data_IF_233921289713
#
_entry.id   IF_233921289713
#
_cell.length_a   1.000
_cell.length_b   1.000
_cell.length_c   1.000
_cell.angle_alpha   90.00
_cell.angle_beta   90.00
_cell.angle_gamma   90.00
#
_symmetry.space_group_name_H-M   'P 1'
#
loop_
_entity.id
_entity.type
_entity.pdbx_description
1 polymer ?
#
# COMPACT_ATOMS: atom_id res chain seq x y z
N UNK A 1 -35.34 4.61 0.25
CA UNK A 1 -34.58 5.30 -0.29
C UNK A 1 -33.82 6.52 0.53
N UNK A 2 -32.51 6.01 1.24
CA UNK A 2 -32.36 7.76 2.00
C UNK A 2 -30.85 7.81 1.81
N UNK A 3 -30.65 8.68 0.65
CA UNK A 3 -28.78 9.19 0.37
C UNK A 3 -28.47 9.52 1.71
N UNK A 4 -27.03 9.07 1.70
CA UNK A 4 -26.34 8.81 3.10
C UNK A 4 -25.72 10.55 2.94
N UNK A 5 -25.73 10.64 4.43
CA UNK A 5 -25.14 12.72 4.02
C UNK A 5 -24.00 12.12 4.45
N UNK A 6 -22.97 12.94 3.82
CA UNK A 6 -21.29 12.91 3.38
C UNK A 6 -20.58 13.39 4.90
N UNK A 7 -21.38 14.01 5.88
CA UNK A 7 -21.16 14.87 6.97
C UNK A 7 -20.30 13.84 8.29
N UNK A 8 -20.38 12.83 8.45
CA UNK A 8 -20.38 12.49 9.64
C UNK A 8 -18.82 11.95 9.97
N UNK A 9 -17.52 12.21 8.75
CA UNK A 9 -16.82 11.98 9.63
C UNK A 9 -15.53 13.03 10.35
N UNK A 10 -16.35 14.30 10.95
CA UNK A 10 -15.88 14.74 11.55
C UNK A 10 -15.14 14.67 13.30
N UNK A 11 -14.40 13.99 12.90
CA UNK A 11 -13.78 13.66 14.98
C UNK A 11 -12.53 12.73 15.09
N UNK A 12 -11.62 13.28 14.60
CA UNK A 12 -9.96 12.92 14.74
C UNK A 12 -9.04 14.13 15.18
N UNK A 13 -8.50 13.34 16.21
CA UNK A 13 -7.91 14.55 17.14
C UNK A 13 -6.12 14.09 16.67
N UNK A 14 -6.24 15.46 16.82
CA UNK A 14 -5.27 16.12 16.24
C UNK A 14 -3.48 15.75 16.83
N UNK A 15 -3.26 14.82 17.04
CA UNK A 15 -2.30 14.07 17.93
C UNK A 15 -0.95 13.95 17.47
N UNK A 16 -1.32 13.10 16.60
CA UNK A 16 -0.22 12.35 15.60
C UNK A 16 0.26 12.69 14.00
N UNK A 17 0.49 13.98 13.67
CA UNK A 17 0.37 14.73 12.21
C UNK A 17 1.92 14.69 11.75
N UNK A 18 2.57 13.89 12.14
CA UNK A 18 3.98 13.74 11.63
C UNK A 18 4.73 12.51 11.16
N UNK A 19 3.85 11.83 10.62
CA UNK A 19 4.30 10.50 9.77
C UNK A 19 4.21 11.19 8.67
N UNK A 20 4.67 10.77 7.47
CA UNK A 20 5.14 11.77 5.98
C UNK A 20 3.62 11.29 5.11
N UNK A 21 2.51 11.88 5.72
CA UNK A 21 0.99 11.81 4.25
C UNK A 21 1.54 11.67 3.03
N UNK A 22 2.58 12.21 2.49
CA UNK A 22 2.74 12.77 1.00
C UNK A 22 3.75 11.17 0.24
N UNK A 23 3.98 10.37 1.11
CA UNK A 23 4.31 9.02 0.46
C UNK A 23 3.40 7.92 0.88
N UNK A 24 1.61 7.82 1.61
CA UNK A 24 0.58 6.89 1.71
C UNK A 24 0.25 6.75 0.43
N UNK A 25 -0.06 5.68 0.20
CA UNK A 25 -1.54 5.49 -0.95
C UNK A 25 -2.55 5.86 -0.32
N UNK A 26 -3.90 6.53 -1.04
CA UNK A 26 -4.13 6.68 -0.41
C UNK A 26 -5.51 5.37 0.16
N UNK A 27 -6.15 5.17 1.32
CA UNK A 27 -7.00 4.17 1.85
C UNK A 27 -7.85 3.89 0.63
N UNK A 28 -8.92 4.59 -0.02
CA UNK A 28 -9.71 4.65 -0.68
C UNK A 28 -9.20 3.87 -2.12
N UNK A 29 -7.64 3.80 -2.71
CA UNK A 29 -7.09 3.25 -3.73
C UNK A 29 -6.80 2.11 -3.22
N UNK A 30 -6.64 1.45 -2.07
CA UNK A 30 -6.57 0.27 -2.20
C UNK A 30 -8.17 -0.45 -1.52
N UNK A 31 -8.79 0.38 -0.86
CA UNK A 31 -10.59 -0.28 -1.33
C UNK A 31 -10.85 -0.40 -2.69
N UNK A 32 -10.53 0.37 -3.54
CA UNK A 32 -10.50 -0.13 -4.94
C UNK A 32 -10.06 -1.00 -5.58
N UNK A 33 -8.82 -1.43 -5.36
CA UNK A 33 -8.08 -2.55 -5.87
C UNK A 33 -8.29 -4.18 -5.01
N UNK A 34 -8.60 -4.33 -3.68
CA UNK A 34 -8.77 -5.31 -3.32
C UNK A 34 -9.74 -6.45 -3.86
N UNK A 35 -11.08 -5.61 -4.01
CA UNK A 35 -12.04 -6.44 -4.14
C UNK A 35 -11.67 -7.14 -5.61
N UNK A 36 -11.19 -6.32 -6.66
CA UNK A 36 -10.69 -6.79 -8.34
C UNK A 36 -9.64 -7.97 -8.13
N UNK A 37 -8.67 -7.74 -7.11
CA UNK A 37 -7.94 -8.78 -6.54
C UNK A 37 -8.41 -9.95 -6.11
N UNK A 38 -9.54 -9.74 -5.10
CA UNK A 38 -10.43 -10.65 -4.91
C UNK A 38 -11.05 -11.67 -5.78
N UNK A 39 -11.51 -11.42 -6.63
CA UNK A 39 -12.37 -11.83 -7.65
C UNK A 39 -11.26 -12.31 -8.57
N UNK A 40 -10.35 -11.58 -9.38
CA UNK A 40 -9.20 -12.34 -9.82
C UNK A 40 -8.30 -13.22 -9.64
N UNK A 41 -7.95 -13.31 -7.99
CA UNK A 41 -6.84 -13.91 -7.52
C UNK A 41 -7.49 -15.03 -6.58
N UNK A 42 -7.46 -16.15 -6.45
CA UNK A 42 -7.76 -17.11 -5.24
C UNK A 42 -7.06 -17.26 -4.47
N UNK A 43 -6.48 -15.56 -3.43
CA UNK A 43 -5.78 -15.32 -2.37
C UNK A 43 -6.67 -14.64 -1.62
N UNK A 44 -6.01 -14.58 -0.16
CA UNK A 44 -6.65 -13.97 0.57
C UNK A 44 -5.69 -12.84 0.57
N UNK A 45 -6.18 -11.42 1.22
CA UNK A 45 -5.35 -10.59 1.29
C UNK A 45 -5.14 -9.82 3.17
N UNK A 46 -4.40 -9.88 3.25
CA UNK A 46 -3.65 -9.85 4.47
C UNK A 46 -3.01 -7.87 4.91
N UNK A 47 -3.65 -7.54 6.11
CA UNK A 47 -2.90 -6.16 6.59
C UNK A 47 -1.70 -6.31 7.39
N UNK A 48 -1.27 -6.05 7.61
CA UNK A 48 -0.14 -6.06 8.07
C UNK A 48 0.67 -4.32 8.28
N UNK A 49 1.39 -4.42 9.32
CA UNK A 49 1.98 -3.00 10.03
C UNK A 49 1.98 -2.72 11.10
N UNK A 50 2.36 -1.85 11.40
CA UNK A 50 2.58 -1.27 13.23
C UNK A 50 1.07 -0.66 14.06
N UNK A 51 1.67 0.13 14.96
CA UNK A 51 0.31 0.37 15.64
C UNK A 51 -0.20 2.02 14.89
N UNK A 52 0.75 2.58 14.66
CA UNK A 52 0.22 3.37 13.62
C UNK A 52 -0.65 3.50 12.71
N UNK A 53 -0.92 1.74 11.75
CA UNK A 53 -1.66 2.00 11.06
C UNK A 53 -2.92 1.65 11.10
N UNK A 54 -3.13 1.39 12.81
CA UNK A 54 -4.28 0.83 12.68
C UNK A 54 -5.81 0.92 12.32
N UNK A 55 -5.51 2.55 12.42
CA UNK A 55 -6.82 3.39 11.38
C UNK A 55 -7.19 3.05 10.00
N UNK A 56 -6.09 3.27 9.66
CA UNK A 56 -5.74 2.68 8.21
C UNK A 56 -6.68 1.56 8.18
N UNK A 57 -6.07 0.48 8.71
CA UNK A 57 -6.49 -0.98 8.76
C UNK A 57 -7.86 -1.31 8.58
N UNK A 58 -8.29 -0.46 10.00
CA UNK A 58 -9.85 -0.83 10.35
C UNK A 58 -10.49 -0.40 9.33
N UNK A 59 -10.48 1.14 8.22
CA UNK A 59 -11.16 1.41 7.77
C UNK A 59 -11.13 0.56 6.40
N UNK A 60 -10.20 -0.11 5.84
CA UNK A 60 -9.62 -0.94 4.92
C UNK A 60 -10.71 -2.72 5.06
N UNK A 61 -10.75 -3.14 7.00
CA UNK A 61 -11.59 -4.05 6.92
C UNK A 61 -12.78 -3.96 6.76
N UNK A 62 -13.35 -2.48 7.39
CA UNK A 62 -15.02 -2.62 6.93
C UNK A 62 -15.02 -2.20 5.73
N UNK A 63 -14.51 -1.96 4.97
CA UNK A 63 -14.73 -1.78 3.38
C UNK A 63 -14.61 -3.03 2.44
N UNK A 64 -13.35 -3.77 3.24
CA UNK A 64 -13.52 -4.78 1.88
C UNK A 64 -13.82 -6.47 3.12
N UNK A 65 -14.84 -6.77 2.78
CA UNK A 65 -14.90 -7.94 3.35
C UNK A 65 -14.20 -9.16 3.16
N UNK A 66 -13.30 -9.91 4.66
CA UNK A 66 -12.43 -11.07 4.01
C UNK A 66 -11.12 -10.75 3.99
N UNK A 67 -10.72 -9.43 4.04
CA UNK A 67 -9.41 -9.20 4.54
C UNK A 67 -9.12 -9.81 5.82
N UNK A 68 -7.71 -9.96 5.98
CA UNK A 68 -7.42 -10.71 7.29
C UNK A 68 -6.45 -9.35 8.24
N UNK A 69 -6.80 -8.80 9.26
CA UNK A 69 -6.22 -7.78 9.62
C UNK A 69 -5.07 -8.34 10.83
N UNK A 70 -3.77 -7.88 10.28
CA UNK A 70 -2.93 -8.15 11.24
C UNK A 70 -2.06 -7.39 12.03
N UNK A 71 -2.78 -5.95 11.50
CA UNK A 71 -1.93 -4.49 12.06
C UNK A 71 -1.78 -4.72 13.72
N UNK A 72 -0.77 -4.75 13.96
CA UNK A 72 -0.35 -4.15 15.35
C UNK A 72 -0.56 -5.50 16.03
N UNK A 73 -0.80 -6.68 15.42
CA UNK A 73 -0.80 -7.76 16.20
C UNK A 73 0.29 -8.67 15.92
N UNK A 74 1.35 -8.59 15.18
CA UNK A 74 2.44 -9.40 14.57
C UNK A 74 3.90 -8.73 14.63
N UNK A 75 4.54 -9.62 15.20
CA UNK A 75 6.48 -8.54 15.82
C UNK A 75 6.80 -8.65 14.36
N UNK A 76 8.11 -7.92 14.24
CA UNK A 76 8.71 -8.00 12.74
C UNK A 76 9.50 -9.31 12.31
N UNK A 77 9.41 -9.99 12.84
CA UNK A 77 9.74 -11.27 12.82
C UNK A 77 8.80 -12.61 12.39
N UNK A 78 7.64 -12.38 12.82
CA UNK A 78 6.84 -12.24 12.41
C UNK A 78 5.97 -12.48 11.32
N UNK A 79 6.11 -10.90 10.98
CA UNK A 79 6.07 -10.29 9.44
C UNK A 79 7.09 -10.95 8.61
N UNK A 80 7.94 -11.08 8.56
CA UNK A 80 9.20 -11.65 7.86
C UNK A 80 8.98 -12.94 7.37
N UNK A 81 8.05 -14.28 8.58
CA UNK A 81 7.70 -15.49 7.80
C UNK A 81 6.42 -15.25 7.19
N UNK A 82 5.41 -14.55 7.29
CA UNK A 82 4.35 -14.18 6.73
C UNK A 82 4.83 -13.64 5.43
N UNK A 83 5.50 -12.87 5.10
CA UNK A 83 6.06 -12.85 3.60
C UNK A 83 6.62 -13.87 3.20
N UNK A 84 7.34 -14.13 3.55
CA UNK A 84 8.36 -15.84 3.69
C UNK A 84 7.31 -16.44 2.48
N UNK A 85 5.68 -17.06 2.76
CA UNK A 85 4.86 -17.34 2.47
C UNK A 85 3.54 -16.43 1.39
N UNK A 86 4.01 -15.46 1.35
CA UNK A 86 3.10 -14.26 0.15
C UNK A 86 3.25 -14.11 -0.91
N UNK A 87 2.71 -14.70 -2.20
CA UNK A 87 2.43 -14.27 -3.13
C UNK A 87 2.89 -13.00 -3.64
N UNK A 88 2.32 -11.90 -3.26
CA UNK A 88 2.49 -10.22 -3.30
C UNK A 88 2.37 -10.26 -2.59
N UNK A 89 3.48 -9.06 -2.41
CA UNK A 89 3.43 -7.75 -1.18
C UNK A 89 2.96 -6.18 -1.89
N UNK A 90 2.12 -6.21 -1.73
CA UNK A 90 1.52 -4.76 -1.94
C UNK A 90 2.04 -3.47 -1.29
N UNK A 91 2.91 -2.43 -1.42
CA UNK A 91 3.70 -1.46 -0.05
C UNK A 91 3.77 -0.53 -0.83
N UNK A 92 4.40 0.67 0.13
CA UNK A 92 5.10 1.78 0.04
C UNK A 92 6.38 1.72 0.53
N UNK A 93 7.12 2.92 0.07
CA UNK A 93 8.60 2.71 1.00
C UNK A 93 8.84 2.82 2.34
N UNK A 94 8.23 1.46 2.54
CA UNK A 94 8.16 1.81 4.43
C UNK A 94 9.76 0.30 4.47
N UNK A 95 9.58 0.16 5.77
CA UNK A 95 10.36 -0.94 6.24
C UNK A 95 10.13 -2.54 5.77
N UNK A 96 8.98 -2.96 5.52
CA UNK A 96 8.38 -3.82 5.46
C UNK A 96 8.31 -4.04 3.79
N UNK A 97 8.41 -3.24 2.68
CA UNK A 97 9.10 -3.68 1.41
C UNK A 97 10.51 -4.20 1.43
N UNK A 98 11.65 -4.00 2.21
CA UNK A 98 13.00 -4.04 2.61
C UNK A 98 13.12 -5.51 3.35
N UNK A 99 12.31 -5.64 3.97
CA UNK A 99 12.06 -6.99 4.66
C UNK A 99 11.34 -7.94 3.60
N UNK A 100 10.56 -7.65 2.27
CA UNK A 100 9.93 -8.36 1.50
C UNK A 100 11.16 -8.38 0.42
N UNK A 101 12.12 -7.63 0.03
CA UNK A 101 12.61 -7.64 -0.29
C UNK A 101 14.24 -9.17 0.04
N UNK A 102 14.32 -8.88 1.32
CA UNK A 102 15.46 -9.82 2.17
C UNK A 102 14.57 -11.52 1.81
N UNK A 103 13.30 -11.51 1.93
CA UNK A 103 12.70 -12.88 2.11
C UNK A 103 12.22 -13.17 0.04
N UNK A 104 12.97 -12.52 -0.82
CA UNK A 104 12.94 -12.77 -1.96
C UNK A 104 11.06 -13.00 -2.27
N UNK A 105 10.14 -11.73 -1.35
CA UNK A 105 8.79 -12.14 -1.87
C UNK A 105 8.57 -11.11 -3.01
N UNK A 106 8.03 -11.58 -4.12
CA UNK A 106 7.09 -11.19 -5.04
C UNK A 106 6.64 -9.26 -4.51
N UNK A 107 6.63 -8.53 -4.94
CA UNK A 107 5.86 -7.31 -4.57
C UNK A 107 5.89 -6.04 -5.76
N UNK A 108 5.06 -5.47 -4.95
CA UNK A 108 4.95 -3.84 -5.66
C UNK A 108 5.18 -2.90 -4.74
N UNK A 109 6.00 -2.03 -5.16
CA UNK A 109 6.15 -0.79 -4.51
C UNK A 109 6.04 0.47 -5.12
N UNK A 110 5.02 1.03 -4.54
CA UNK A 110 5.11 2.38 -4.67
C UNK A 110 5.47 3.66 -4.56
N UNK A 111 6.07 3.73 -5.06
CA UNK A 111 7.16 5.23 -4.86
C UNK A 111 7.01 6.37 -4.98
N UNK A 112 7.21 6.87 -4.10
CA UNK A 112 6.77 8.85 -4.51
C UNK A 112 8.12 9.63 -5.42
N UNK A 113 7.86 10.43 -6.09
CA UNK A 113 8.88 11.51 -6.96
C UNK A 113 10.23 11.51 -6.28
N UNK A 114 9.99 11.78 -5.02
CA UNK A 114 11.43 12.55 -4.28
C UNK A 114 11.80 11.19 -3.48
N UNK A 115 11.39 10.25 -3.86
CA UNK A 115 12.15 8.31 -3.08
C UNK A 115 12.49 7.73 -4.75
N UNK A 116 13.12 7.98 -5.40
CA UNK A 116 13.21 7.53 -6.85
C UNK A 116 13.77 5.60 -6.48
N UNK A 117 12.56 4.85 -7.13
CA UNK A 117 12.74 3.62 -7.26
C UNK A 117 14.29 2.97 -6.96
N UNK A 118 14.96 3.36 -7.90
CA UNK A 118 15.88 2.98 -8.41
C UNK A 118 17.64 2.99 -7.42
N UNK A 119 16.92 4.16 -6.42
CA UNK A 119 17.78 3.99 -5.07
C UNK A 119 17.61 3.24 -4.03
N UNK A 120 16.40 2.38 -4.07
CA UNK A 120 15.98 1.72 -2.95
C UNK A 120 15.70 0.41 -3.28
N UNK A 121 15.03 -0.19 -4.50
CA UNK A 121 14.83 -1.55 -5.24
C UNK A 121 16.20 -1.76 -5.47
N UNK A 122 16.28 -3.27 -5.30
CA UNK A 122 16.62 -4.47 -5.96
C UNK A 122 17.69 -3.97 -7.47
N UNK A 123 18.55 -3.86 -7.48
CA UNK A 123 19.31 -3.61 -9.21
C UNK A 123 18.61 -4.98 -10.18
N UNK A 124 18.42 -5.83 -9.40
CA UNK A 124 17.04 -6.98 -10.29
C UNK A 124 16.01 -6.51 -11.05
N UNK A 125 16.23 -6.54 -12.54
CA UNK A 125 15.19 -6.16 -12.97
C UNK A 125 14.05 -7.15 -13.35
N UNK A 126 13.98 -7.93 -12.65
CA UNK A 126 13.26 -9.22 -12.50
C UNK A 126 11.78 -8.93 -12.43
N UNK A 127 10.95 -9.53 -13.18
CA UNK A 127 9.33 -9.21 -12.90
C UNK A 127 9.16 -9.31 -11.72
N UNK A 128 9.95 -9.97 -10.53
CA UNK A 128 9.33 -9.72 -9.16
C UNK A 128 9.37 -8.78 -8.49
N UNK A 129 9.64 -7.60 -9.20
CA UNK A 129 9.74 -6.17 -8.41
C UNK A 129 9.48 -5.21 -9.45
N UNK A 130 7.68 -4.86 -9.06
CA UNK A 130 7.27 -3.63 -10.04
C UNK A 130 7.13 -2.57 -8.82
N UNK A 131 8.12 -1.47 -9.60
CA UNK A 131 7.92 -0.13 -8.53
C UNK A 131 7.06 0.94 -9.88
N UNK A 132 5.77 1.22 -9.33
CA UNK A 132 5.17 2.14 -10.13
C UNK A 132 5.56 3.98 -9.22
N UNK A 133 6.02 3.99 -10.03
CA UNK A 133 6.57 5.96 -9.23
C UNK A 133 5.56 6.98 -9.75
N UNK A 134 5.04 7.82 -8.47
CA UNK A 134 4.70 8.89 -8.90
C UNK A 134 4.79 9.79 -10.06
N UNK A 135 4.34 10.27 -11.11
CA UNK A 135 4.81 11.17 -11.73
C UNK A 135 4.70 12.67 -11.77
N UNK A 136 5.43 13.67 -11.55
CA UNK A 136 4.91 14.83 -11.58
C UNK A 136 4.35 15.53 -12.74
N UNK A 137 3.33 16.71 -13.03
CA UNK A 137 3.48 17.55 -13.86
C UNK A 137 4.01 18.59 -13.57
N UNK A 138 4.49 18.98 -12.59
CA UNK A 138 5.03 20.01 -12.86
C UNK A 138 6.50 20.06 -11.45
N UNK A 139 7.76 19.92 -11.95
CA UNK A 139 9.14 20.13 -11.21
C UNK A 139 9.16 20.33 -10.10
N UNK A 140 8.34 21.72 -10.25
CA UNK A 140 8.15 23.27 -8.69
C UNK A 140 7.19 22.63 -7.78
N UNK A 141 6.50 21.63 -7.80
CA UNK A 141 5.39 21.52 -6.66
C UNK A 141 5.63 21.29 -5.29
N UNK A 142 5.87 21.55 -4.33
CA UNK A 142 5.98 20.90 -3.25
C UNK A 142 5.32 19.34 -2.93
N UNK A 143 6.60 18.91 -2.35
CA UNK A 143 6.42 17.17 -2.46
C UNK A 143 4.98 16.98 -1.49
N UNK A 144 4.25 18.26 -0.94
CA UNK A 144 3.26 17.50 0.02
C UNK A 144 1.91 18.44 -1.35
N UNK A 145 2.00 18.95 -2.45
CA UNK A 145 1.10 18.77 -3.19
C UNK A 145 0.88 18.13 -4.69
N UNK A 146 1.97 16.93 -4.49
CA UNK A 146 1.74 15.30 -4.87
C UNK A 146 1.52 14.34 -4.27
N UNK A 147 0.26 14.21 -3.84
CA UNK A 147 0.05 13.02 -3.34
C UNK A 147 -0.15 11.60 -3.78
N UNK A 148 0.77 10.44 -3.08
CA UNK A 148 0.63 9.23 -4.04
C UNK A 148 -0.69 8.70 -4.87
N UNK A 149 -2.04 9.66 -4.47
CA UNK A 149 -3.12 9.43 -5.25
C UNK A 149 -2.84 9.38 -6.54
N UNK A 150 -2.18 10.54 -7.13
CA UNK A 150 -1.10 10.14 -8.77
C UNK A 150 -1.54 8.94 -9.10
N UNK A 151 -0.75 8.01 -8.47
CA UNK A 151 -0.58 6.85 -9.12
C UNK A 151 -1.95 6.04 -9.22
N UNK A 152 -2.34 5.87 -10.14
CA UNK A 152 -3.81 5.30 -10.61
C UNK A 152 -4.28 4.02 -9.87
N UNK A 153 -4.99 3.63 -9.39
CA UNK A 153 -5.62 1.94 -9.21
C UNK A 153 -5.39 1.14 -10.58
N UNK A 154 -5.39 1.89 -12.02
CA UNK A 154 -5.42 0.93 -12.90
C UNK A 154 -3.82 0.38 -13.06
N UNK A 155 -2.93 0.66 -13.36
CA UNK A 155 -1.69 1.55 -13.15
C UNK A 155 -0.95 -0.21 -11.93
N UNK A 156 -1.52 0.07 -10.90
CA UNK A 156 -1.31 -0.41 -9.53
C UNK A 156 -1.97 -1.95 -9.79
N UNK A 157 -3.09 -2.19 -10.51
CA UNK A 157 -3.45 -3.39 -10.37
C UNK A 157 -2.68 -4.04 -12.13
N UNK A 158 -2.12 -3.38 -13.06
CA UNK A 158 -1.42 -3.51 -14.37
C UNK A 158 0.25 -4.19 -13.54
N UNK A 159 0.78 -3.57 -12.63
CA UNK A 159 1.82 -3.74 -11.55
C UNK A 159 1.27 -5.77 -11.27
N UNK A 160 0.48 -5.58 -10.01
CA UNK A 160 0.13 -6.71 -9.84
C UNK A 160 -0.20 -7.83 -10.78
N UNK A 161 -0.86 -7.38 -11.93
CA UNK A 161 -1.27 -8.97 -12.93
C UNK A 161 0.37 -8.85 -13.58
N UNK A 162 1.65 -8.15 -13.55
CA UNK A 162 2.79 -8.60 -14.39
C UNK A 162 3.69 -9.38 -13.33
N UNK A 163 3.55 -8.92 -11.63
CA UNK A 163 4.08 -10.04 -11.06
C UNK A 163 3.60 -11.15 -10.24
N UNK A 164 2.19 -11.46 -10.33
CA UNK A 164 1.48 -12.66 -9.66
C UNK A 164 1.41 -13.63 -11.30
N UNK A 165 2.70 -13.61 -11.95
CA UNK A 165 2.38 -14.80 -13.35
C UNK A 165 3.78 -15.81 -12.10
#
# INVERSE_FOLDING_TARGET
>A
MRRLDRSSLRGFSNRWRKALFWRDWPVENYVTVTPWFSDRFAHKVILTGGLENLERANAMERACPGVINLTGKTTLAETASLLCLTKLLLTTDTGIMHLGFAVDCPLVCLFHDLCPAKDYCPLDESARYVAPQLRRSHPQQPPSACDMGGISCDEVKVAIAACSR
#
